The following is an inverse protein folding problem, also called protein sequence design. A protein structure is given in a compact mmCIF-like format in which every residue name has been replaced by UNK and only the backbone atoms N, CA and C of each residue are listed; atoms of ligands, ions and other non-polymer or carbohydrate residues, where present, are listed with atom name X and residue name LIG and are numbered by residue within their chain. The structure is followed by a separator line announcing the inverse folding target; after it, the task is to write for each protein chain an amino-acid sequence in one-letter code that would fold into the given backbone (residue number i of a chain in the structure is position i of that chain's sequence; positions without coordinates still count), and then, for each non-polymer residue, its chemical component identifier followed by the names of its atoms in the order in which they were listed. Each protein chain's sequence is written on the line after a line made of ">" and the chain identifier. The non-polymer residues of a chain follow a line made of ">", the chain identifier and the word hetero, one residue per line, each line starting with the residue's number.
data_IF_636110869107
#
_entry.id   IF_636110869107
#
_cell.length_a   1.000
_cell.length_b   1.000
_cell.length_c   1.000
_cell.angle_alpha   90.00
_cell.angle_beta   90.00
_cell.angle_gamma   90.00
#
_symmetry.space_group_name_H-M   'P 1'
#
loop_
_entity.id
_entity.type
_entity.pdbx_description
1 polymer ?
#
# COMPACT_ATOMS: atom_id res chain seq x y z
N UNK A 1 3.97 6.08 -4.52
CA UNK A 1 4.88 6.24 -5.00
C UNK A 1 5.94 5.37 -4.88
N UNK A 2 6.57 4.86 -6.39
CA UNK A 2 8.07 4.47 -6.03
C UNK A 2 8.88 5.07 -5.70
N UNK A 3 9.66 4.76 -5.17
CA UNK A 3 11.27 5.22 -4.88
C UNK A 3 12.26 5.08 -5.40
N UNK A 4 12.41 4.36 -6.80
CA UNK A 4 13.40 4.34 -7.73
C UNK A 4 14.33 2.76 -7.21
N UNK A 5 14.11 2.03 -6.43
CA UNK A 5 14.79 0.97 -6.18
C UNK A 5 13.69 -0.53 -6.37
N UNK A 6 12.46 -0.50 -6.44
CA UNK A 6 11.55 -1.17 -6.44
C UNK A 6 10.40 -1.01 -5.33
N UNK A 7 10.58 0.15 -4.47
CA UNK A 7 9.80 -0.30 -3.26
C UNK A 7 9.03 1.01 -3.19
N UNK A 8 7.45 0.41 -2.60
CA UNK A 8 6.15 1.07 -3.21
C UNK A 8 5.85 1.38 -1.75
N UNK A 9 5.67 3.09 -1.38
CA UNK A 9 4.61 3.50 -0.71
C UNK A 9 3.38 3.95 -0.93
N UNK A 10 2.64 3.50 -0.09
CA UNK A 10 1.06 3.58 -0.19
C UNK A 10 0.85 4.66 0.88
N UNK A 11 -0.45 5.87 1.08
CA UNK A 11 -0.88 6.21 1.83
C UNK A 11 -2.36 5.82 1.65
N UNK A 12 -2.93 5.16 2.61
CA UNK A 12 -4.26 4.86 3.36
C UNK A 12 -4.48 5.50 3.85
N UNK A 13 -5.63 7.12 3.58
CA UNK A 13 -6.16 7.92 4.06
C UNK A 13 -7.53 7.20 4.91
N UNK A 14 -7.22 5.98 5.07
CA UNK A 14 -8.84 5.67 5.91
C UNK A 14 -8.63 4.10 6.34
N UNK A 15 -8.10 3.82 7.30
CA UNK A 15 -7.98 1.80 7.96
C UNK A 15 -8.70 1.41 7.91
N UNK A 16 -10.52 2.05 8.13
CA UNK A 16 -12.07 1.53 8.21
C UNK A 16 -11.88 0.65 6.73
N UNK A 17 -11.17 0.88 5.85
CA UNK A 17 -11.56 0.01 4.43
C UNK A 17 -10.43 -1.89 5.10
N UNK A 18 -10.60 -2.48 5.97
CA UNK A 18 -10.35 -3.60 6.51
C UNK A 18 -11.70 -3.62 7.22
N UNK A 19 -11.98 -5.13 6.65
CA UNK A 19 -13.00 -5.81 7.34
C UNK A 19 -12.88 -6.16 9.08
N UNK A 20 -11.33 -6.19 9.35
CA UNK A 20 -11.20 -6.44 10.49
C UNK A 20 -11.41 -5.09 11.44
N UNK A 21 -10.89 -4.16 11.09
CA UNK A 21 -10.86 -2.89 12.08
C UNK A 21 -12.79 -2.49 12.09
N UNK A 22 -12.88 -2.60 13.59
CA UNK A 22 -14.26 -2.39 14.48
C UNK A 22 -14.69 -0.77 14.22
N UNK A 23 -15.30 -0.37 14.11
CA UNK A 23 -15.09 1.19 13.29
C UNK A 23 -15.85 1.85 14.87
N UNK A 24 -16.15 1.07 15.54
CA UNK A 24 -17.02 1.37 16.84
C UNK A 24 -16.28 1.40 18.18
N UNK A 25 -14.84 1.05 17.68
CA UNK A 25 -14.01 1.04 18.76
C UNK A 25 -12.50 2.22 18.14
N UNK A 26 -13.17 2.70 17.34
CA UNK A 26 -11.78 3.80 16.57
C UNK A 26 -12.03 4.92 17.19
N UNK A 27 -11.94 5.59 17.86
CA UNK A 27 -11.98 6.94 18.20
C UNK A 27 -11.66 8.03 17.84
N UNK A 28 -10.30 7.64 16.51
CA UNK A 28 -10.48 8.89 15.44
C UNK A 28 -9.93 8.23 14.45
N UNK A 29 -10.48 8.45 13.26
CA UNK A 29 -10.03 8.07 11.64
C UNK A 29 -8.32 8.23 11.37
N UNK A 30 -7.03 7.59 11.83
CA UNK A 30 -6.43 7.53 11.33
C UNK A 30 -5.91 7.52 9.97
N UNK A 31 -4.86 7.68 9.37
CA UNK A 31 -4.42 7.29 7.83
C UNK A 31 -3.08 6.23 8.39
N UNK A 32 -3.03 5.49 7.43
CA UNK A 32 -1.90 3.99 7.47
C UNK A 32 -1.39 4.19 6.23
N UNK A 33 0.08 5.04 6.46
CA UNK A 33 1.20 4.61 5.42
C UNK A 33 1.48 3.64 5.48
N UNK A 34 1.67 2.67 4.46
CA UNK A 34 2.02 1.34 3.93
C UNK A 34 2.97 1.33 3.16
N UNK A 35 4.63 0.88 3.73
CA UNK A 35 5.90 0.96 2.48
C UNK A 35 5.49 -0.65 1.92
N UNK A 36 5.82 -1.17 1.05
CA UNK A 36 6.05 -2.65 0.53
C UNK A 36 7.22 -2.46 0.09
N UNK A 37 8.35 -2.87 1.10
CA UNK A 37 9.50 -3.23 0.42
C UNK A 37 9.78 -4.51 -0.44
N UNK A 38 10.18 -4.64 -1.55
CA UNK A 38 10.31 -5.69 -2.39
C UNK A 38 12.15 -6.01 -2.70
N UNK A 39 12.57 -7.45 -3.14
CA UNK A 39 13.63 -7.88 -3.55
C UNK A 39 13.89 -7.25 -5.02
N UNK A 40 13.11 -6.63 -5.82
CA UNK A 40 12.84 -5.47 -6.97
C UNK A 40 14.95 -4.51 -6.72
N UNK A 41 15.10 -4.78 -7.91
CA UNK A 41 16.10 -3.58 -8.12
C UNK A 41 15.99 -2.53 -8.73
N UNK A 42 14.79 -2.76 -9.64
CA UNK A 42 13.79 -1.36 -10.85
C UNK A 42 12.81 -1.00 -10.30
N UNK A 43 11.99 0.01 -10.76
CA UNK A 43 10.64 0.24 -10.28
C UNK A 43 9.82 -0.72 -11.40
N UNK A 44 10.51 -0.98 -12.39
CA UNK A 44 9.37 -1.42 -13.36
C UNK A 44 9.30 -3.23 -12.98
N UNK A 45 10.15 -3.60 -12.34
CA UNK A 45 10.13 -4.67 -11.80
C UNK A 45 9.32 -4.91 -10.41
N UNK A 46 9.60 -4.16 -9.36
CA UNK A 46 8.32 -3.80 -8.27
C UNK A 46 7.06 -3.27 -8.85
N UNK A 47 6.83 -2.59 -9.85
CA UNK A 47 5.80 -2.45 -10.30
C UNK A 47 4.88 -4.00 -10.97
N UNK A 48 5.85 -4.31 -11.78
CA UNK A 48 5.14 -5.92 -12.38
C UNK A 48 5.11 -7.22 -11.24
N UNK A 49 5.55 -6.97 -10.42
CA UNK A 49 5.74 -7.97 -9.52
C UNK A 49 4.29 -7.55 -8.42
N UNK A 50 4.11 -6.46 -8.06
CA UNK A 50 2.93 -5.86 -7.34
C UNK A 50 1.59 -6.18 -8.54
N UNK A 51 1.43 -5.81 -9.95
CA UNK A 51 0.03 -5.71 -10.92
C UNK A 51 0.17 -7.72 -10.90
N UNK A 52 1.06 -8.43 -10.84
CA UNK A 52 0.88 -10.00 -11.06
C UNK A 52 0.37 -10.25 -9.30
N UNK A 53 0.16 -9.67 -8.72
CA UNK A 53 0.02 -9.50 -7.23
C UNK A 53 -1.69 -9.14 -7.06
N UNK A 54 -1.97 -8.84 -8.51
CA UNK A 54 -3.39 -7.67 -8.42
C UNK A 54 -3.57 -6.95 -7.58
N UNK A 55 -2.83 -6.10 -7.33
CA UNK A 55 -2.27 -5.20 -6.30
C UNK A 55 -3.00 -4.13 -7.13
N UNK A 56 -4.45 -3.04 -6.48
CA UNK A 56 -5.33 -2.06 -7.09
C UNK A 56 -4.57 -0.78 -6.80
N UNK A 57 -3.90 -0.50 -7.91
CA UNK A 57 -2.85 0.54 -8.16
C UNK A 57 -4.17 1.72 -8.89
N UNK A 58 -4.27 2.81 -7.82
CA UNK A 58 -5.12 4.03 -7.74
C UNK A 58 -4.44 4.80 -9.03
N UNK A 59 -5.22 4.52 -10.22
CA UNK A 59 -4.72 5.02 -11.83
C UNK A 59 -5.07 6.88 -11.56
#
# INVERSE_FOLDING_TARGET
>A
SFDGRGNYSLGVSEQIVFPEIDYDKVDAVRGLDIAITTSARTDEEGLELLRAFSFPFRN
#
